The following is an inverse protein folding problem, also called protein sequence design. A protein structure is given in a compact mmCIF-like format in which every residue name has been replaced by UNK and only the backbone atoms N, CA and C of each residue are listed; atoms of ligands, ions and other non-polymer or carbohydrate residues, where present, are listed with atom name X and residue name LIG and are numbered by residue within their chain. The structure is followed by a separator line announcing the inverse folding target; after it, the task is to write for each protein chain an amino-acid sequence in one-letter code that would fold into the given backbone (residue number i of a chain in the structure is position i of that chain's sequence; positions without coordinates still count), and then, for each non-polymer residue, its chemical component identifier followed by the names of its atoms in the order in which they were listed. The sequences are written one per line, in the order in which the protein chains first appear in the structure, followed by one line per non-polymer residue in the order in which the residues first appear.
data_IF_685324382575
#
_entry.id   IF_685324382575
#
_cell.length_a   1.000
_cell.length_b   1.000
_cell.length_c   1.000
_cell.angle_alpha   90.00
_cell.angle_beta   90.00
_cell.angle_gamma   90.00
#
_symmetry.space_group_name_H-M   'P 1'
#
loop_
_entity.id
_entity.type
_entity.pdbx_description
1 polymer ?
#
# COMPACT_ATOMS: atom_id res chain seq x y z
N UNK A 1 20.47 -37.69 18.57
CA UNK A 1 20.81 -36.58 17.99
C UNK A 1 22.39 -36.32 17.48
N UNK A 2 22.54 -36.26 16.19
CA UNK A 2 23.56 -35.75 15.64
C UNK A 2 24.82 -34.98 16.43
N UNK A 3 25.93 -34.96 16.08
CA UNK A 3 26.80 -34.40 17.06
C UNK A 3 27.80 -34.03 15.71
N UNK A 4 28.53 -32.74 15.93
CA UNK A 4 29.48 -32.23 14.83
C UNK A 4 30.69 -31.26 16.17
N UNK A 5 31.93 -32.25 15.39
CA UNK A 5 33.04 -31.29 16.21
C UNK A 5 33.31 -29.57 15.14
N UNK A 6 33.54 -28.91 16.13
CA UNK A 6 33.60 -27.52 15.64
C UNK A 6 34.82 -26.84 16.95
N UNK A 7 35.10 -25.72 16.06
CA UNK A 7 36.30 -24.69 17.15
C UNK A 7 35.11 -23.63 17.17
N UNK A 8 35.19 -23.17 18.43
CA UNK A 8 34.58 -21.90 18.79
C UNK A 8 35.68 -21.73 20.26
N UNK A 9 36.22 -19.51 19.84
CA UNK A 9 37.40 -19.39 20.73
C UNK A 9 38.81 -19.88 20.32
N UNK A 10 39.25 -20.82 19.57
CA UNK A 10 40.02 -21.38 19.38
C UNK A 10 39.67 -22.60 20.45
N UNK A 11 38.88 -23.24 20.52
CA UNK A 11 38.66 -24.64 21.62
C UNK A 11 37.51 -25.33 20.84
N UNK A 12 38.40 -27.21 20.37
CA UNK A 12 37.42 -27.83 19.75
C UNK A 12 36.42 -28.07 20.80
N UNK A 13 34.77 -28.55 20.61
CA UNK A 13 33.80 -28.54 20.63
C UNK A 13 32.84 -29.66 20.02
N UNK A 14 32.38 -30.14 20.67
CA UNK A 14 31.23 -31.19 20.12
C UNK A 14 29.98 -30.77 20.54
N UNK A 15 29.16 -30.84 19.58
CA UNK A 15 27.79 -30.22 19.92
C UNK A 15 26.64 -30.46 19.33
N UNK A 16 25.84 -30.97 19.91
CA UNK A 16 25.13 -31.79 19.43
C UNK A 16 23.43 -31.10 18.93
N UNK A 17 22.98 -31.65 17.52
CA UNK A 17 21.94 -30.59 16.88
C UNK A 17 21.21 -31.87 16.19
N UNK A 18 20.06 -30.97 15.94
CA UNK A 18 18.81 -31.59 15.14
C UNK A 18 18.96 -31.45 13.35
N UNK A 19 18.69 -32.29 12.44
CA UNK A 19 19.08 -32.31 11.60
C UNK A 19 18.65 -30.95 10.40
N UNK A 20 17.89 -30.72 11.02
CA UNK A 20 16.81 -29.38 10.22
C UNK A 20 17.63 -28.20 10.56
N UNK A 21 18.56 -28.44 11.61
CA UNK A 21 19.23 -27.08 12.42
C UNK A 21 20.48 -27.06 12.20
N UNK A 22 21.19 -27.99 11.98
CA UNK A 22 22.60 -28.21 11.47
C UNK A 22 23.36 -26.78 10.49
N UNK A 23 22.48 -26.39 9.66
CA UNK A 23 23.17 -25.16 9.10
C UNK A 23 23.38 -23.90 10.10
N UNK A 24 22.14 -23.44 10.57
CA UNK A 24 21.65 -23.01 11.45
C UNK A 24 22.81 -22.94 12.23
N UNK A 25 23.07 -23.78 13.06
CA UNK A 25 24.20 -23.87 14.40
C UNK A 25 25.85 -23.37 13.28
N UNK A 26 26.03 -24.39 12.14
CA UNK A 26 26.97 -23.64 11.65
C UNK A 26 27.32 -21.88 11.33
N UNK A 27 26.66 -21.50 11.16
CA UNK A 27 26.24 -20.17 10.37
C UNK A 27 26.63 -19.45 12.12
N UNK A 28 25.87 -19.59 12.52
CA UNK A 28 26.21 -19.59 14.14
C UNK A 28 27.43 -19.26 14.90
N UNK A 29 28.14 -20.56 14.51
CA UNK A 29 29.60 -20.89 15.33
C UNK A 29 30.39 -19.96 14.26
N UNK A 30 30.19 -20.15 12.78
CA UNK A 30 30.75 -19.03 12.20
C UNK A 30 30.66 -17.36 12.51
N UNK A 31 29.52 -16.74 12.72
CA UNK A 31 29.19 -15.62 13.28
C UNK A 31 30.00 -15.42 14.64
N UNK A 32 30.28 -15.83 15.43
CA UNK A 32 30.54 -16.14 16.84
C UNK A 32 32.15 -15.85 16.88
N UNK A 33 32.82 -16.72 15.85
CA UNK A 33 34.36 -16.80 15.54
C UNK A 33 34.82 -15.30 14.76
N UNK A 34 33.76 -14.76 13.96
CA UNK A 34 34.12 -13.65 13.26
C UNK A 34 34.11 -12.57 13.96
N UNK A 35 32.67 -12.66 14.86
CA UNK A 35 32.62 -11.50 16.46
C UNK A 35 34.01 -11.60 17.19
N UNK A 36 34.72 -12.61 17.44
CA UNK A 36 35.75 -13.21 18.07
C UNK A 36 37.14 -12.50 17.65
N UNK A 37 37.36 -12.78 16.23
CA UNK A 37 38.66 -12.09 15.77
C UNK A 37 38.72 -10.63 15.54
N UNK A 38 37.55 -9.63 15.07
CA UNK A 38 37.07 -8.10 15.53
C UNK A 38 38.01 -8.25 16.80
N UNK A 39 37.52 -8.66 17.93
CA UNK A 39 38.40 -8.27 19.03
C UNK A 39 40.33 -8.63 19.44
N UNK A 40 40.83 -8.92 17.93
CA UNK A 40 42.08 -9.50 18.03
C UNK A 40 43.27 -8.77 18.92
N UNK A 41 42.63 -7.41 18.69
CA UNK A 41 43.89 -6.07 18.60
C UNK A 41 43.84 -6.08 20.62
N UNK A 42 42.66 -6.98 21.46
CA UNK A 42 42.75 -6.99 22.46
C UNK A 42 43.31 -8.52 23.18
N UNK A 43 43.78 -9.49 22.70
CA UNK A 43 43.88 -10.92 23.03
C UNK A 43 45.29 -10.52 23.78
N UNK A 44 45.32 -10.99 25.10
CA UNK A 44 46.11 -10.79 25.75
C UNK A 44 46.84 -9.48 26.56
N UNK A 45 45.62 -8.53 26.49
CA UNK A 45 45.69 -7.51 26.83
C UNK A 45 44.67 -7.25 28.19
N UNK A 46 43.63 -7.99 27.83
CA UNK A 46 42.35 -8.71 28.70
C UNK A 46 41.92 -9.88 28.23
N UNK A 47 41.18 -10.29 29.73
CA UNK A 47 40.75 -11.67 30.13
C UNK A 47 40.41 -12.02 29.04
N UNK A 48 40.21 -13.44 28.57
CA UNK A 48 39.09 -13.69 27.14
C UNK A 48 37.67 -13.58 27.79
N UNK A 49 37.33 -13.83 28.74
CA UNK A 49 35.87 -13.66 29.89
C UNK A 49 35.53 -12.09 29.13
N UNK A 50 36.27 -10.89 29.39
CA UNK A 50 35.89 -9.64 28.89
C UNK A 50 35.92 -9.64 27.25
N UNK A 51 36.45 -10.14 26.71
CA UNK A 51 35.90 -10.46 25.32
C UNK A 51 34.65 -10.65 24.87
N UNK A 52 34.33 -12.14 25.48
CA UNK A 52 33.42 -13.28 25.29
C UNK A 52 32.23 -12.38 25.84
N UNK A 53 31.98 -11.07 26.64
CA UNK A 53 31.21 -9.90 27.62
C UNK A 53 30.82 -8.97 26.80
N UNK A 54 32.06 -8.61 25.84
CA UNK A 54 31.66 -7.80 24.93
C UNK A 54 31.10 -7.91 23.75
N UNK A 55 31.32 -9.42 23.12
CA UNK A 55 30.40 -10.03 21.95
C UNK A 55 29.21 -9.98 22.16
N UNK A 56 29.10 -10.93 23.62
CA UNK A 56 27.46 -10.89 24.19
C UNK A 56 26.65 -9.40 24.21
N UNK A 57 27.43 -8.55 24.03
CA UNK A 57 27.07 -7.26 24.30
C UNK A 57 27.09 -7.01 22.89
N UNK A 58 27.31 -7.04 22.23
CA UNK A 58 26.90 -6.83 20.33
C UNK A 58 26.07 -7.14 20.14
N UNK A 59 26.14 -8.51 20.16
CA UNK A 59 24.97 -9.69 19.79
C UNK A 59 23.81 -9.04 20.64
N UNK A 60 23.51 -8.62 21.88
CA UNK A 60 22.75 -8.31 22.29
C UNK A 60 22.00 -7.11 21.50
N UNK A 61 22.84 -6.33 21.45
CA UNK A 61 22.19 -4.83 20.92
C UNK A 61 21.61 -4.84 19.58
N UNK A 62 22.32 -5.93 18.61
CA UNK A 62 21.87 -6.49 17.48
C UNK A 62 20.80 -7.28 17.22
N UNK A 63 20.47 -7.78 18.66
CA UNK A 63 19.09 -8.30 18.42
C UNK A 63 17.86 -7.84 18.79
N UNK A 64 17.76 -6.64 19.99
CA UNK A 64 17.34 -5.66 20.47
C UNK A 64 17.15 -4.50 18.89
N UNK A 65 17.97 -4.50 18.42
CA UNK A 65 17.97 -3.57 17.16
C UNK A 65 16.73 -4.36 16.24
N UNK A 66 16.88 -5.50 15.74
CA UNK A 66 16.19 -6.25 14.84
C UNK A 66 14.65 -6.92 15.35
N UNK A 67 14.61 -6.67 16.43
CA UNK A 67 12.98 -6.67 17.13
C UNK A 67 12.51 -4.77 16.91
N UNK A 68 13.30 -4.12 17.16
CA UNK A 68 12.87 -2.93 16.67
C UNK A 68 12.68 -2.70 15.14
N UNK A 69 12.99 -3.11 14.38
CA UNK A 69 12.97 -3.40 12.77
C UNK A 69 11.64 -4.19 12.80
N UNK A 70 11.69 -5.15 13.33
CA UNK A 70 10.08 -6.13 13.09
C UNK A 70 8.97 -5.26 13.72
N UNK A 71 9.07 -4.69 14.49
CA UNK A 71 8.14 -3.67 14.82
C UNK A 71 7.63 -2.49 14.58
N UNK A 72 8.86 -1.80 13.76
CA UNK A 72 8.62 -0.47 12.41
C UNK A 72 7.99 -1.29 11.46
N UNK A 73 8.25 -2.66 10.90
CA UNK A 73 7.77 -3.43 9.56
C UNK A 73 6.11 -3.40 9.96
N UNK A 74 6.25 -4.40 10.91
CA UNK A 74 4.53 -4.18 11.41
C UNK A 74 3.41 -3.69 11.59
N UNK A 75 4.52 -1.91 12.05
CA UNK A 75 3.53 -0.69 11.81
C UNK A 75 2.99 -0.55 10.54
N UNK A 76 3.98 -0.49 9.48
CA UNK A 76 4.58 -0.50 8.00
C UNK A 76 2.87 -1.31 7.27
N UNK A 77 3.00 -2.19 8.03
CA UNK A 77 1.98 -3.21 7.04
C UNK A 77 0.74 -2.97 8.00
N UNK A 78 0.48 -2.51 8.66
CA UNK A 78 -1.01 -2.03 9.09
C UNK A 78 -1.17 -0.54 8.79
N UNK A 79 -0.41 0.27 8.51
CA UNK A 79 -0.46 1.39 8.05
C UNK A 79 -1.10 1.43 6.23
N UNK A 80 -0.27 0.36 6.00
CA UNK A 80 -0.78 -0.12 4.41
C UNK A 80 -1.55 -0.42 4.34
N UNK A 81 -2.38 -1.41 5.09
CA UNK A 81 -4.20 -2.22 5.06
C UNK A 81 -4.91 -1.06 5.32
N UNK A 82 -4.15 0.47 5.80
CA UNK A 82 -5.57 1.00 6.16
C UNK A 82 -5.60 2.40 5.13
N UNK A 83 -4.49 2.06 4.09
CA UNK A 83 -4.67 3.06 3.02
C UNK A 83 -5.40 2.64 1.96
N UNK A 84 -4.82 0.79 1.96
CA UNK A 84 -5.75 -0.01 0.97
C UNK A 84 -7.34 0.27 1.38
N UNK A 85 -7.79 0.23 2.78
CA UNK A 85 -9.23 0.76 2.67
C UNK A 85 -9.57 1.81 2.41
N UNK A 86 -8.79 2.53 2.56
CA UNK A 86 -9.42 4.13 1.96
C UNK A 86 -9.52 4.44 0.57
N UNK A 87 -8.50 3.73 0.05
CA UNK A 87 -8.67 3.97 -1.37
C UNK A 87 -9.79 3.02 -2.16
N UNK A 88 -10.12 1.68 -1.48
CA UNK A 88 -10.94 1.73 -1.64
C UNK A 88 -12.50 2.01 -1.70
N UNK A 89 -12.54 2.63 -0.38
CA UNK A 89 -13.47 3.61 -0.10
C UNK A 89 -13.81 4.46 -1.46
N UNK A 90 -12.59 5.34 -1.41
CA UNK A 90 -12.68 6.55 -2.43
C UNK A 90 -13.06 6.23 -3.70
N UNK A 91 -12.51 4.91 -4.06
CA UNK A 91 -13.27 4.33 -5.22
C UNK A 91 -15.12 3.92 -5.72
N UNK A 92 -15.23 3.77 -4.58
CA UNK A 92 -16.51 3.50 -4.31
C UNK A 92 -17.42 4.54 -4.04
N UNK A 93 -16.84 5.85 -3.88
CA UNK A 93 -17.40 6.85 -3.67
C UNK A 93 -17.36 7.84 -5.03
N UNK A 94 -16.69 7.48 -5.78
CA UNK A 94 -15.78 8.12 -7.30
C UNK A 94 -16.69 7.07 -8.48
N UNK A 95 -16.98 5.91 -8.25
CA UNK A 95 -18.11 4.87 -9.17
C UNK A 95 -19.77 5.57 -8.96
N UNK A 96 -19.62 5.78 -7.51
CA UNK A 96 -21.26 6.74 -7.33
C UNK A 96 -21.43 7.53 -7.78
N UNK A 97 -20.29 8.60 -8.18
CA UNK A 97 -20.47 9.62 -8.46
C UNK A 97 -20.44 9.28 -10.14
N UNK A 98 -19.82 8.68 -10.63
CA UNK A 98 -20.36 8.54 -11.73
C UNK A 98 -21.36 7.97 -12.67
N UNK A 99 -21.88 6.98 -11.61
CA UNK A 99 -23.17 6.88 -12.21
C UNK A 99 -24.65 7.81 -11.83
N UNK A 100 -23.84 8.47 -10.96
CA UNK A 100 -25.02 10.30 -11.14
C UNK A 100 -24.87 11.18 -12.15
N UNK A 101 -23.16 11.32 -12.70
CA UNK A 101 -23.29 12.20 -13.64
C UNK A 101 -23.67 11.44 -15.08
N UNK A 102 -23.74 10.38 -15.30
CA UNK A 102 -24.71 9.44 -16.44
C UNK A 102 -26.09 9.73 -16.64
N UNK A 103 -26.57 9.73 -15.27
CA UNK A 103 -28.32 10.01 -15.03
C UNK A 103 -28.30 11.54 -15.28
N UNK A 104 -27.62 12.04 -14.67
CA UNK A 104 -27.70 14.05 -15.19
C UNK A 104 -27.32 14.09 -16.84
N UNK A 105 -26.37 13.52 -17.39
CA UNK A 105 -26.60 13.51 -19.13
C UNK A 105 -28.02 13.07 -19.92
N UNK A 106 -28.19 11.54 -19.44
CA UNK A 106 -29.90 11.52 -19.50
C UNK A 106 -30.65 12.31 -19.62
N UNK A 107 -30.98 12.58 -17.96
CA UNK A 107 -31.98 13.66 -18.00
C UNK A 107 -31.99 14.89 -18.65
N UNK A 108 -30.63 15.44 -18.91
CA UNK A 108 -30.35 16.22 -19.82
C UNK A 108 -30.45 16.27 -21.36
N UNK A 109 -30.55 15.50 -21.79
CA UNK A 109 -30.60 14.62 -23.13
C UNK A 109 -31.88 14.73 -23.58
N UNK A 110 -33.05 14.09 -22.33
CA UNK A 110 -34.44 13.94 -22.28
C UNK A 110 -34.84 15.92 -22.26
N UNK A 111 -34.91 16.30 -21.67
CA UNK A 111 -35.32 17.95 -21.28
C UNK A 111 -34.73 18.66 -22.95
N UNK A 112 -33.89 18.19 -23.66
CA UNK A 112 -33.21 18.95 -24.44
C UNK A 112 -34.06 18.44 -25.82
N UNK A 113 -34.74 17.42 -26.06
CA UNK A 113 -35.73 16.59 -26.78
C UNK A 113 -36.87 17.36 -26.82
N UNK A 114 -37.16 17.63 -25.40
CA UNK A 114 -38.38 18.04 -24.89
C UNK A 114 -38.68 19.78 -25.29
N UNK A 115 -37.89 20.38 -25.31
CA UNK A 115 -37.83 21.83 -25.58
C UNK A 115 -37.49 21.64 -26.81
N UNK A 116 -36.52 20.93 -27.79
CA UNK A 116 -37.18 21.09 -29.10
C UNK A 116 -38.26 20.73 -29.74
N UNK A 117 -39.10 20.17 -28.94
CA UNK A 117 -40.73 19.96 -29.32
C UNK A 117 -41.24 21.06 -29.22
N UNK A 118 -41.26 21.95 -28.00
CA UNK A 118 -41.96 22.91 -27.64
C UNK A 118 -41.66 23.81 -28.51
N UNK A 119 -40.01 24.24 -29.15
CA UNK A 119 -40.08 25.26 -30.20
C UNK A 119 -40.58 24.63 -31.17
N UNK A 120 -40.46 23.56 -31.96
CA UNK A 120 -41.58 23.43 -33.09
C UNK A 120 -43.12 23.75 -33.01
N UNK A 121 -43.48 23.83 -31.65
CA UNK A 121 -44.62 23.92 -31.56
C UNK A 121 -44.96 25.41 -32.11
N UNK A 122 -44.22 26.11 -31.17
CA UNK A 122 -44.01 27.87 -31.12
C UNK A 122 -43.98 28.22 -32.52
N UNK A 123 -43.06 27.38 -33.58
CA UNK A 123 -42.73 28.43 -34.29
C UNK A 123 -44.63 27.71 -35.78
N UNK A 124 -45.55 27.07 -35.35
CA UNK A 124 -46.16 26.03 -35.67
C UNK A 124 -47.53 27.38 -35.48
N UNK A 125 -47.37 27.43 -34.06
CA UNK A 125 -48.35 28.40 -33.35
C UNK A 125 -48.63 30.32 -34.43
N UNK A 126 -47.03 30.18 -34.35
CA UNK A 126 -46.55 31.56 -34.93
C UNK A 126 -47.00 31.98 -36.58
N UNK A 127 -46.81 30.26 -37.36
CA UNK A 127 -47.48 30.47 -38.50
C UNK A 127 -48.63 30.95 -38.48
N UNK A 128 -49.22 30.11 -37.86
CA UNK A 128 -51.21 30.43 -37.85
C UNK A 128 -51.43 31.17 -37.11
N UNK A 129 -50.78 32.13 -36.38
CA UNK A 129 -51.01 33.23 -35.95
C UNK A 129 -50.89 34.53 -36.95
N UNK A 130 -49.66 34.23 -37.87
CA UNK A 130 -49.48 35.26 -38.86
C UNK A 130 -50.57 34.81 -39.60
N UNK A 131 -50.68 33.94 -40.88
CA UNK A 131 -51.94 33.46 -41.42
C UNK A 131 -53.07 34.19 -41.37
N UNK A 132 -53.77 34.31 -40.06
CA UNK A 132 -54.72 34.87 -39.43
C UNK A 132 -55.16 36.26 -39.40
N UNK A 133 -53.73 37.35 -38.93
CA UNK A 133 -53.36 38.15 -39.56
C UNK A 133 -53.78 38.59 -40.74
N UNK A 134 -52.86 38.23 -41.42
CA UNK A 134 -53.38 38.64 -43.08
C UNK A 134 -54.37 38.39 -43.57
N UNK A 135 -55.18 37.59 -42.72
CA UNK A 135 -56.62 37.61 -43.12
C UNK A 135 -57.45 38.12 -43.14
N UNK A 136 -57.21 38.75 -41.75
CA UNK A 136 -58.14 39.25 -40.99
C UNK A 136 -57.46 41.11 -41.58
N UNK A 137 -56.42 41.24 -42.51
CA UNK A 137 -56.34 42.26 -42.96
C UNK A 137 -56.97 42.56 -44.43
N UNK A 138 -56.69 41.30 -44.95
CA UNK A 138 -57.33 41.19 -46.32
C UNK A 138 -59.38 41.53 -46.41
N UNK A 139 -59.62 40.92 -45.31
CA UNK A 139 -61.17 40.96 -45.27
C UNK A 139 -61.54 42.63 -44.79
N UNK A 140 -61.00 43.44 -44.40
CA UNK A 140 -60.71 45.22 -44.16
C UNK A 140 -60.55 45.68 -45.40
N UNK A 141 -60.36 45.45 -46.62
CA UNK A 141 -60.05 45.98 -47.67
C UNK A 141 -60.60 45.64 -48.67
N UNK A 142 -61.96 44.68 -48.96
CA UNK A 142 -63.07 44.41 -49.29
C UNK A 142 -64.03 45.11 -49.04
#
# INVERSE_FOLDING_TARGET
MSEIEITIFNQKLKLSYQDNEKQRLINAVETLNNSWSKFSHLYGKVTDLKIITLISLELQDSLDGMHALKDNEAQLVNKIELLQKEIKSKNAQLEEGLEKIKKYETDLSEKKHEISKVENILDELNIEVSNIKNNILKKKDE
#
